data_IF_183627185800
#
_entry.id   IF_183627185800
#
_cell.length_a   1.000
_cell.length_b   1.000
_cell.length_c   1.000
_cell.angle_alpha   90.00
_cell.angle_beta   90.00
_cell.angle_gamma   90.00
#
_symmetry.space_group_name_H-M   'P 1'
#
loop_
_entity.id
_entity.type
_entity.pdbx_description
1 polymer ?
#
# COMPACT_ATOMS: atom_id res chain seq x y z
N UNK A 1 -42.58 -42.32 18.99
CA UNK A 1 -41.58 -41.86 18.48
C UNK A 1 -40.83 -40.78 19.00
N UNK A 2 -39.77 -41.19 19.72
CA UNK A 2 -38.91 -40.03 21.02
C UNK A 2 -38.02 -38.99 20.23
N UNK A 3 -38.19 -37.88 20.54
CA UNK A 3 -37.70 -36.87 19.96
C UNK A 3 -36.86 -36.40 20.48
N UNK A 4 -35.16 -36.82 19.43
CA UNK A 4 -33.86 -36.67 19.87
C UNK A 4 -33.89 -35.13 20.66
N UNK A 5 -32.81 -34.44 21.55
CA UNK A 5 -32.48 -33.28 21.51
C UNK A 5 -31.62 -33.23 20.52
N UNK A 6 -31.66 -31.88 19.45
CA UNK A 6 -30.48 -31.25 19.31
C UNK A 6 -29.30 -30.92 20.27
N UNK A 7 -28.09 -30.95 19.89
CA UNK A 7 -27.04 -30.74 20.75
C UNK A 7 -27.26 -29.42 20.74
N UNK A 8 -27.02 -28.60 22.11
CA UNK A 8 -26.66 -27.03 21.59
C UNK A 8 -25.25 -26.85 21.14
N UNK A 9 -25.01 -26.36 20.27
CA UNK A 9 -23.77 -25.54 20.08
C UNK A 9 -23.10 -24.45 20.88
N UNK A 10 -22.59 -24.84 22.04
CA UNK A 10 -21.85 -23.95 22.55
C UNK A 10 -20.33 -24.25 22.03
N UNK A 11 -20.63 -23.72 20.87
CA UNK A 11 -19.32 -23.93 19.75
C UNK A 11 -18.74 -22.00 20.60
N UNK A 12 -17.97 -22.33 21.20
CA UNK A 12 -16.97 -21.16 21.58
C UNK A 12 -16.33 -20.96 20.44
N UNK A 13 -17.39 -20.24 20.01
CA UNK A 13 -16.53 -18.86 18.51
C UNK A 13 -15.72 -18.01 19.24
N UNK A 14 -13.96 -18.52 19.55
CA UNK A 14 -13.24 -17.68 18.89
C UNK A 14 -13.00 -16.45 18.47
N UNK A 15 -13.24 -15.50 18.93
CA UNK A 15 -13.55 -14.29 18.05
C UNK A 15 -12.40 -13.60 18.19
N UNK A 16 -12.18 -13.77 16.38
CA UNK A 16 -10.51 -13.28 16.24
C UNK A 16 -9.59 -12.45 16.97
N UNK A 17 -8.53 -12.47 17.21
CA UNK A 17 -8.20 -11.45 18.41
C UNK A 17 -8.15 -10.38 17.41
N UNK A 18 -8.48 -8.71 18.33
CA UNK A 18 -8.23 -7.72 17.57
C UNK A 18 -6.82 -7.55 17.17
N UNK A 19 -6.02 -6.68 15.80
CA UNK A 19 -5.19 -6.78 15.35
C UNK A 19 -4.43 -5.25 16.03
N UNK A 20 -3.67 -5.18 16.59
CA UNK A 20 -2.59 -4.02 16.97
C UNK A 20 -1.56 -3.52 15.97
N UNK A 21 -1.35 -3.00 15.41
CA UNK A 21 -0.42 -2.75 13.88
C UNK A 21 0.90 -1.50 14.14
N UNK A 22 2.06 -2.03 14.27
CA UNK A 22 2.75 -1.40 15.39
C UNK A 22 3.75 -0.99 14.04
N UNK A 23 4.17 0.06 13.42
CA UNK A 23 4.82 0.72 12.65
C UNK A 23 6.75 0.94 13.17
N UNK A 24 7.56 0.37 12.76
CA UNK A 24 9.14 0.38 13.22
C UNK A 24 9.74 1.18 12.01
N UNK A 25 10.02 2.37 11.86
CA UNK A 25 11.37 3.00 11.46
C UNK A 25 12.63 2.42 11.86
N UNK A 26 13.55 2.18 10.70
CA UNK A 26 15.04 1.36 11.07
C UNK A 26 15.78 2.66 10.37
N UNK A 27 16.87 2.91 11.05
CA UNK A 27 17.95 3.59 10.87
C UNK A 27 18.53 3.46 8.96
N UNK A 28 18.42 4.23 8.33
CA UNK A 28 19.48 3.93 7.21
C UNK A 28 20.44 4.10 7.40
N UNK A 29 21.46 2.66 7.32
CA UNK A 29 22.81 2.33 7.57
C UNK A 29 23.79 2.96 6.30
N UNK A 30 24.42 3.44 6.70
CA UNK A 30 26.12 3.85 5.56
C UNK A 30 26.58 2.20 4.52
N UNK A 31 26.60 2.55 3.66
CA UNK A 31 26.95 1.09 2.65
C UNK A 31 28.11 0.46 3.24
N UNK A 32 28.70 0.81 4.06
CA UNK A 32 30.10 0.08 4.45
C UNK A 32 29.66 -0.85 5.42
N UNK A 33 28.08 -1.65 5.95
CA UNK A 33 28.03 -2.21 7.09
C UNK A 33 26.90 -3.58 6.85
N UNK A 34 26.92 -4.44 6.96
CA UNK A 34 26.26 -5.61 6.82
C UNK A 34 24.84 -5.13 6.39
N UNK A 35 24.47 -5.58 5.71
CA UNK A 35 22.77 -5.30 5.36
C UNK A 35 22.05 -6.35 6.87
N UNK A 36 20.81 -5.08 7.22
CA UNK A 36 20.16 -5.52 8.42
C UNK A 36 18.99 -6.44 7.79
N UNK A 37 19.06 -7.63 8.63
CA UNK A 37 18.30 -8.39 8.31
C UNK A 37 16.82 -8.19 9.56
N UNK A 38 15.84 -7.69 8.86
CA UNK A 38 14.77 -7.08 9.39
C UNK A 38 13.96 -8.29 9.80
N UNK A 39 13.97 -9.35 9.20
CA UNK A 39 12.89 -10.92 10.02
C UNK A 39 13.57 -10.81 11.42
N UNK A 40 14.69 -10.94 11.56
CA UNK A 40 15.58 -11.15 12.86
C UNK A 40 15.34 -10.05 13.70
N UNK A 41 15.20 -8.62 13.30
CA UNK A 41 15.30 -7.68 14.06
C UNK A 41 13.67 -7.13 14.31
N UNK A 42 12.71 -7.96 13.48
CA UNK A 42 11.32 -7.55 14.15
C UNK A 42 11.09 -8.76 15.25
N UNK A 43 11.57 -10.36 15.14
CA UNK A 43 11.31 -10.90 15.98
C UNK A 43 11.35 -10.52 17.09
N UNK A 44 12.98 -9.91 17.51
CA UNK A 44 13.26 -8.86 18.76
C UNK A 44 12.74 -8.03 19.24
N UNK A 45 12.17 -7.30 18.24
CA UNK A 45 11.52 -5.97 19.07
C UNK A 45 9.80 -6.31 19.26
N UNK A 46 9.55 -7.35 18.25
CA UNK A 46 7.96 -7.86 18.80
C UNK A 46 8.06 -8.21 20.33
N UNK A 47 9.49 -9.20 20.68
CA UNK A 47 9.49 -9.65 22.38
C UNK A 47 9.54 -8.52 22.95
N UNK A 48 10.71 -7.27 22.89
CA UNK A 48 10.58 -6.15 23.53
C UNK A 48 9.38 -5.37 24.05
N UNK A 49 8.21 -5.60 22.61
CA UNK A 49 7.17 -4.53 22.61
C UNK A 49 6.44 -4.82 23.90
N UNK A 50 6.26 -6.53 23.33
CA UNK A 50 5.27 -6.88 24.55
C UNK A 50 6.00 -6.91 26.14
N UNK A 51 6.85 -7.67 26.40
CA UNK A 51 7.29 -7.25 27.77
C UNK A 51 7.45 -6.00 28.50
N UNK A 52 7.65 -4.59 27.43
CA UNK A 52 7.87 -3.38 28.10
C UNK A 52 7.00 -2.49 28.28
N UNK A 53 6.21 -3.21 27.18
CA UNK A 53 4.53 -2.24 27.10
C UNK A 53 3.51 -2.93 27.28
N UNK A 54 2.60 -2.96 28.77
CA UNK A 54 1.44 -3.63 29.12
C UNK A 54 0.15 -2.83 28.65
N UNK A 55 0.25 -1.34 28.19
CA UNK A 55 -1.03 -0.82 27.63
C UNK A 55 -0.28 0.62 26.69
N UNK A 56 -0.86 0.30 25.75
CA UNK A 56 -0.56 1.11 24.53
C UNK A 56 -1.78 2.08 23.44
N UNK A 57 -1.72 3.38 23.28
CA UNK A 57 -2.46 4.29 22.66
C UNK A 57 -2.31 3.94 21.40
N UNK A 58 -3.60 3.81 20.64
CA UNK A 58 -3.25 4.30 18.63
C UNK A 58 -2.66 5.64 18.70
N UNK A 59 -2.18 5.55 17.49
CA UNK A 59 -1.34 7.25 17.69
C UNK A 59 -0.15 7.71 18.53
N UNK A 60 0.23 6.71 19.25
CA UNK A 60 1.33 6.65 20.49
C UNK A 60 2.46 6.77 19.60
N UNK A 61 3.81 7.65 19.53
CA UNK A 61 4.99 7.45 19.72
C UNK A 61 5.20 6.79 20.86
N UNK A 62 6.48 5.83 20.61
CA UNK A 62 7.34 4.98 21.68
C UNK A 62 8.36 5.42 21.98
N UNK A 63 8.93 5.92 23.12
CA UNK A 63 9.75 6.25 23.62
C UNK A 63 10.57 4.79 23.65
N UNK A 64 12.01 5.14 22.97
CA UNK A 64 13.14 4.67 22.67
C UNK A 64 13.80 4.11 24.08
N UNK A 65 14.16 3.22 24.70
CA UNK A 65 15.51 2.73 25.91
C UNK A 65 16.45 2.58 25.48
N UNK A 66 17.35 2.31 25.98
CA UNK A 66 18.87 1.80 25.86
C UNK A 66 19.39 0.43 25.50
N UNK A 67 17.90 -0.21 25.02
CA UNK A 67 18.04 -1.73 24.77
C UNK A 67 19.09 -1.60 23.38
N UNK A 68 19.59 -2.81 23.41
CA UNK A 68 20.39 -3.21 22.14
C UNK A 68 19.69 -3.28 21.29
N UNK A 69 18.47 -3.86 20.68
CA UNK A 69 17.57 -4.21 19.87
C UNK A 69 17.55 -2.89 19.11
N UNK A 70 17.23 -1.98 20.27
CA UNK A 70 16.50 -0.29 19.88
C UNK A 70 17.66 0.20 18.80
N UNK A 71 19.30 -0.24 18.95
CA UNK A 71 20.35 0.64 18.71
C UNK A 71 19.93 0.88 16.90
N UNK A 72 19.31 0.13 16.20
CA UNK A 72 18.80 0.58 14.81
C UNK A 72 17.51 1.20 14.37
N UNK A 73 16.88 1.20 15.66
CA UNK A 73 15.62 1.74 15.37
C UNK A 73 15.93 3.07 15.71
N UNK A 74 14.91 4.53 14.76
CA UNK A 74 15.10 5.60 14.10
C UNK A 74 13.04 6.08 15.25
N UNK A 75 12.72 5.31 15.03
CA UNK A 75 11.07 5.76 15.46
C UNK A 75 10.02 4.03 15.92
N UNK A 76 9.42 4.53 16.98
CA UNK A 76 8.13 3.03 16.78
C UNK A 76 6.76 3.95 17.15
N UNK A 77 6.32 3.75 16.11
CA UNK A 77 4.82 4.41 16.38
C UNK A 77 3.66 2.89 16.39
N UNK A 78 2.78 3.24 17.04
CA UNK A 78 1.39 2.53 17.04
C UNK A 78 0.34 2.76 16.41
N UNK A 79 0.46 2.71 15.09
CA UNK A 79 0.00 3.11 14.10
C UNK A 79 -1.70 3.13 13.90
N UNK A 80 -2.15 1.59 13.98
CA UNK A 80 -3.68 1.44 14.00
C UNK A 80 -4.11 0.47 14.46
N UNK A 81 -5.84 0.30 14.68
CA UNK A 81 -6.30 -0.90 15.11
C UNK A 81 -7.30 -2.16 14.40
N UNK A 82 -7.55 -3.13 14.06
CA UNK A 82 -8.10 -3.39 13.23
C UNK A 82 -9.06 -4.28 14.78
N UNK A 83 -10.20 -4.12 14.85
CA UNK A 83 -11.20 -4.89 15.53
C UNK A 83 -12.31 -4.11 16.24
N UNK A 84 -13.56 -4.51 17.14
CA UNK A 84 -14.20 -3.57 17.91
C UNK A 84 -13.79 -2.11 18.30
N UNK A 85 -14.86 -1.48 17.83
CA UNK A 85 -14.54 -0.06 18.81
C UNK A 85 -14.04 0.20 19.85
N UNK A 86 -13.33 0.75 19.95
CA UNK A 86 -12.65 1.20 21.73
C UNK A 86 -12.90 2.49 21.83
N UNK A 87 -14.01 3.21 22.78
CA UNK A 87 -13.61 4.78 22.78
C UNK A 87 -12.35 5.31 23.43
N UNK A 88 -11.68 4.49 24.49
CA UNK A 88 -10.94 5.65 25.08
C UNK A 88 -9.52 5.07 23.87
N UNK A 89 -8.91 4.23 23.20
CA UNK A 89 -8.17 3.70 22.29
C UNK A 89 -6.86 3.42 22.79
N UNK A 90 -6.92 2.79 24.31
CA UNK A 90 -6.19 2.11 24.75
C UNK A 90 -6.45 0.54 24.56
N UNK A 91 -5.35 -0.17 24.28
CA UNK A 91 -5.22 -1.67 24.05
C UNK A 91 -4.21 -1.93 24.86
N UNK A 92 -4.44 -3.38 25.98
CA UNK A 92 -3.54 -3.96 26.78
C UNK A 92 -3.12 -5.30 25.58
N UNK A 93 -1.80 -5.50 25.37
CA UNK A 93 -0.74 -6.09 24.14
C UNK A 93 -1.28 -7.59 24.30
N UNK A 94 -1.53 -8.21 25.88
CA UNK A 94 -1.65 -9.44 25.76
C UNK A 94 -3.22 -9.91 25.29
N UNK A 95 -4.69 -8.48 25.38
CA UNK A 95 -5.67 -8.66 24.77
C UNK A 95 -5.86 -8.98 22.79
N UNK A 96 -4.27 -8.02 22.79
CA UNK A 96 -4.87 -7.78 20.79
C UNK A 96 -3.40 -8.86 20.44
N UNK A 97 -3.98 -9.40 19.10
CA UNK A 97 -2.81 -9.55 18.23
C UNK A 97 -1.88 -8.58 17.70
N UNK A 98 0.09 -8.78 17.77
CA UNK A 98 0.71 -7.47 17.56
C UNK A 98 0.79 -7.83 16.66
N UNK A 99 0.76 -6.75 15.42
CA UNK A 99 1.52 -6.81 14.45
C UNK A 99 2.32 -5.40 13.85
N UNK A 100 3.37 -6.05 14.27
CA UNK A 100 4.76 -5.60 13.87
C UNK A 100 5.49 -5.29 12.60
N UNK A 101 5.70 -4.21 12.01
CA UNK A 101 6.08 -4.46 10.91
C UNK A 101 7.77 -3.02 10.97
N UNK A 102 8.70 -3.37 10.49
CA UNK A 102 10.16 -2.79 10.86
C UNK A 102 10.43 -2.66 8.97
N UNK A 103 10.56 -1.71 8.91
CA UNK A 103 11.19 -1.28 7.72
C UNK A 103 11.73 0.12 7.38
N UNK A 104 12.62 -0.13 6.08
CA UNK A 104 13.82 1.37 6.17
C UNK A 104 13.03 2.18 5.05
N UNK A 105 12.83 3.46 4.98
CA UNK A 105 12.71 4.67 3.75
C UNK A 105 13.89 4.57 3.19
N UNK A 106 13.50 4.02 1.66
CA UNK A 106 14.08 4.40 0.37
C UNK A 106 14.15 6.08 -0.09
N UNK A 107 15.63 5.99 -0.37
CA UNK A 107 15.73 7.29 -1.03
C UNK A 107 15.17 7.44 -2.22
N UNK A 108 14.72 9.17 -3.04
CA UNK A 108 14.37 9.23 -4.48
C UNK A 108 15.32 8.16 -5.99
N UNK A 109 16.43 8.69 -4.95
CA UNK A 109 17.89 8.37 -5.95
C UNK A 109 18.09 6.63 -6.35
N UNK A 110 17.55 6.05 -5.55
CA UNK A 110 17.16 4.76 -5.00
C UNK A 110 16.10 4.33 -6.23
N UNK A 111 15.36 4.92 -6.14
CA UNK A 111 14.36 4.19 -7.57
C UNK A 111 15.07 4.50 -9.32
N UNK A 112 15.83 5.37 -8.99
CA UNK A 112 16.82 4.96 -10.32
C UNK A 112 17.46 3.75 -10.67
N UNK A 113 17.88 3.27 -9.35
CA UNK A 113 19.04 2.54 -9.05
C UNK A 113 18.97 1.02 -9.60
N UNK A 114 18.41 0.67 -9.88
CA UNK A 114 18.45 -1.11 -10.33
C UNK A 114 18.75 -1.52 -12.24
N UNK A 115 19.54 -1.48 -12.65
CA UNK A 115 20.32 -1.26 -14.08
C UNK A 115 19.45 -2.75 -14.93
N UNK A 116 19.68 -1.41 -16.21
CA UNK A 116 19.25 -2.30 -17.51
C UNK A 116 17.98 -2.65 -17.84
N UNK A 117 16.81 -1.72 -18.50
CA UNK A 117 16.59 -2.14 -19.66
C UNK A 117 16.71 -1.01 -20.77
N UNK A 118 17.77 -1.10 -21.04
CA UNK A 118 18.86 -0.40 -22.28
C UNK A 118 17.82 -1.35 -23.49
N UNK A 119 16.96 -1.35 -24.15
CA UNK A 119 17.03 -1.18 -25.56
C UNK A 119 16.04 0.19 -25.92
N UNK A 120 16.98 0.40 -26.71
CA UNK A 120 17.05 2.13 -28.35
C UNK A 120 17.63 3.27 -27.13
N UNK A 121 18.28 3.83 -27.28
CA UNK A 121 18.70 4.85 -27.37
C UNK A 121 18.04 6.75 -27.84
N UNK A 122 16.80 6.81 -27.94
CA UNK A 122 15.89 7.66 -28.27
C UNK A 122 14.95 7.58 -27.83
N UNK A 123 14.84 7.26 -26.23
CA UNK A 123 13.60 7.13 -25.46
C UNK A 123 13.97 8.02 -24.40
N UNK A 124 14.31 9.33 -23.96
CA UNK A 124 14.04 9.65 -22.80
C UNK A 124 12.85 9.59 -22.37
N UNK A 125 12.23 8.63 -21.00
CA UNK A 125 10.84 8.15 -20.74
C UNK A 125 10.90 9.01 -18.99
N UNK A 126 10.64 10.16 -19.49
CA UNK A 126 9.75 10.59 -18.09
C UNK A 126 8.11 10.79 -18.02
N UNK A 127 7.63 9.88 -17.94
CA UNK A 127 6.33 10.10 -17.90
C UNK A 127 5.25 9.32 -16.89
N UNK A 128 6.16 8.70 -16.28
CA UNK A 128 5.82 7.79 -14.60
C UNK A 128 6.55 8.69 -14.12
N UNK A 129 6.00 8.30 -12.59
CA UNK A 129 6.63 8.50 -11.24
C UNK A 129 6.74 7.14 -10.70
N UNK A 130 8.01 6.80 -10.96
CA UNK A 130 8.26 5.14 -10.20
C UNK A 130 8.83 5.24 -8.43
N UNK A 131 8.50 5.18 -7.83
CA UNK A 131 9.12 5.24 -6.78
C UNK A 131 9.36 3.94 -6.06
N UNK A 132 10.25 3.65 -5.60
CA UNK A 132 10.65 2.27 -4.50
C UNK A 132 9.85 2.66 -3.20
N UNK A 133 9.13 1.74 -2.80
CA UNK A 133 8.41 1.58 -1.62
C UNK A 133 8.84 1.16 -0.32
N UNK A 134 8.92 1.23 1.17
CA UNK A 134 8.18 2.51 1.42
C UNK A 134 9.24 3.24 0.98
N UNK A 135 8.87 5.10 0.75
CA UNK A 135 9.51 5.65 0.13
C UNK A 135 9.39 6.89 1.55
N UNK A 136 10.99 7.75 1.84
CA UNK A 136 11.00 8.63 2.33
C UNK A 136 9.92 10.16 2.05
N UNK A 137 9.99 10.25 0.68
CA UNK A 137 8.64 11.18 -0.06
C UNK A 137 7.19 11.62 0.90
N UNK A 138 6.80 10.16 0.96
CA UNK A 138 5.94 9.87 0.83
C UNK A 138 5.21 9.85 3.00
N UNK A 139 6.24 10.02 3.74
CA UNK A 139 6.54 9.63 5.02
C UNK A 139 5.09 10.88 5.68
N UNK A 140 5.24 11.75 5.22
CA UNK A 140 3.88 12.21 5.94
C UNK A 140 2.62 12.71 5.31
N UNK A 141 2.56 12.19 4.37
CA UNK A 141 1.10 12.36 3.66
C UNK A 141 0.17 11.53 4.15
N UNK A 142 0.09 10.74 5.13
CA UNK A 142 -1.28 10.03 5.83
C UNK A 142 -1.33 11.03 6.54
N UNK A 143 -0.30 12.03 7.26
CA UNK A 143 -0.33 12.89 8.70
C UNK A 143 -1.11 14.33 8.30
N UNK A 144 -0.96 14.42 6.98
CA UNK A 144 -1.65 15.74 6.44
C UNK A 144 -2.95 15.17 6.19
N UNK A 145 -3.40 14.16 6.23
CA UNK A 145 -4.91 14.21 5.58
C UNK A 145 -5.85 13.67 6.73
N UNK A 146 -6.92 14.28 6.94
CA UNK A 146 -8.02 14.29 7.80
C UNK A 146 -8.81 14.02 7.24
N UNK A 147 -10.42 12.84 7.54
CA UNK A 147 -11.35 12.57 6.95
C UNK A 147 -12.09 12.37 8.10
N UNK A 148 -13.30 13.00 8.56
CA UNK A 148 -14.20 12.60 9.51
C UNK A 148 -14.81 11.28 9.52
N UNK A 149 -14.88 10.18 8.75
CA UNK A 149 -15.26 8.78 8.53
C UNK A 149 -13.99 8.14 8.68
N UNK A 150 -13.08 8.24 9.00
CA UNK A 150 -11.92 7.49 9.34
C UNK A 150 -11.58 6.64 7.45
N UNK A 151 -11.62 7.36 6.41
CA UNK A 151 -11.81 6.93 4.91
C UNK A 151 -10.75 6.36 4.94
N UNK A 152 -9.18 6.78 4.75
CA UNK A 152 -7.94 6.27 4.88
C UNK A 152 -7.97 4.70 5.58
N UNK A 153 -8.12 4.93 6.88
CA UNK A 153 -8.01 3.20 7.41
C UNK A 153 -8.99 2.40 7.07
N UNK A 154 -10.20 2.56 6.84
CA UNK A 154 -11.11 2.21 6.17
C UNK A 154 -10.67 1.57 4.66
N UNK A 155 -10.15 2.04 3.83
CA UNK A 155 -9.78 1.71 2.36
C UNK A 155 -8.35 0.78 2.66
N UNK A 156 -7.42 1.19 3.21
CA UNK A 156 -6.35 0.34 3.61
C UNK A 156 -7.05 -1.27 4.24
N UNK A 157 -7.71 -1.23 5.05
CA UNK A 157 -8.41 -2.50 5.59
C UNK A 157 -9.04 -2.78 4.49
N UNK A 158 -9.71 -2.29 3.66
CA UNK A 158 -10.28 -3.08 2.22
C UNK A 158 -9.58 -3.37 1.29
N UNK A 159 -8.65 -2.61 1.09
CA UNK A 159 -7.54 -3.23 0.12
C UNK A 159 -6.79 -4.41 0.93
N UNK A 160 -6.33 -4.66 2.13
CA UNK A 160 -5.81 -5.58 2.58
C UNK A 160 -6.09 -6.58 2.90
N UNK A 161 -7.59 -6.77 3.12
CA UNK A 161 -8.52 -7.92 2.80
C UNK A 161 -8.71 -8.55 1.53
N UNK A 162 -8.75 -7.48 0.38
CA UNK A 162 -9.09 -8.12 -0.71
C UNK A 162 -6.76 -8.54 -1.60
N UNK A 163 -6.30 -8.27 -1.17
CA UNK A 163 -5.31 -8.99 -1.26
C UNK A 163 -4.79 -10.31 -0.67
N UNK A 164 -4.91 -10.21 0.68
CA UNK A 164 -4.68 -11.12 1.51
C UNK A 164 -5.76 -12.64 0.60
N UNK A 165 -7.63 -12.05 0.39
CA UNK A 165 -8.28 -13.09 -0.25
C UNK A 165 -7.78 -13.56 -1.70
N UNK A 166 -7.17 -12.90 -2.71
CA UNK A 166 -6.77 -13.36 -3.84
C UNK A 166 -5.57 -14.17 -3.55
N UNK A 167 -4.46 -14.69 -2.59
CA UNK A 167 -3.77 -15.39 -2.00
C UNK A 167 -4.05 -16.73 -1.54
N UNK A 168 -5.68 -16.67 -1.67
CA UNK A 168 -6.04 -18.10 -1.00
C UNK A 168 -6.14 -19.15 -1.93
N UNK A 169 -5.33 -20.27 -1.77
CA UNK A 169 -5.47 -21.40 -2.71
C UNK A 169 -7.03 -21.93 -3.01
N UNK A 170 -7.41 -21.74 -3.93
CA UNK A 170 -8.93 -22.14 -4.36
C UNK A 170 -9.76 -21.18 -4.94
N UNK A 171 -9.29 -19.80 -4.52
CA UNK A 171 -10.40 -18.77 -4.76
C UNK A 171 -9.63 -18.27 -6.79
N UNK A 172 -10.48 -18.44 -7.19
CA UNK A 172 -10.63 -18.45 -8.68
C UNK A 172 -11.33 -16.78 -8.87
N UNK A 173 -10.82 -15.84 -10.05
CA UNK A 173 -11.89 -15.09 -10.28
C UNK A 173 -13.14 -15.24 -11.05
N UNK A 174 -12.84 -16.51 -11.72
CA UNK A 174 -14.56 -17.67 -11.89
C UNK A 174 -15.65 -17.84 -11.02
N UNK A 175 -15.03 -17.62 -9.72
CA UNK A 175 -15.86 -18.03 -8.40
C UNK A 175 -15.96 -16.13 -7.84
N UNK A 176 -15.62 -15.55 -7.93
CA UNK A 176 -16.02 -14.20 -7.33
C UNK A 176 -15.51 -13.06 -8.14
N UNK A 177 -15.98 -12.36 -9.09
CA UNK A 177 -15.47 -10.82 -9.62
C UNK A 177 -14.98 -9.87 -8.83
N UNK A 178 -13.85 -9.78 -8.82
CA UNK A 178 -13.05 -8.73 -8.15
C UNK A 178 -11.96 -8.04 -9.32
N UNK A 179 -12.44 -7.01 -9.23
CA UNK A 179 -11.15 -6.02 -10.22
C UNK A 179 -10.23 -5.13 -9.12
N UNK A 180 -9.43 -5.23 -9.64
CA UNK A 180 -7.90 -4.69 -8.68
C UNK A 180 -7.85 -3.18 -8.95
N UNK A 181 -9.14 -2.43 -9.06
CA UNK A 181 -9.04 -1.19 -9.35
C UNK A 181 -9.97 -0.37 -7.67
N UNK A 182 -9.27 0.47 -7.74
CA UNK A 182 -9.98 1.77 -6.60
C UNK A 182 -10.26 2.85 -7.25
N UNK A 183 -11.49 3.29 -7.72
CA UNK A 183 -11.64 4.46 -7.65
C UNK A 183 -12.42 5.79 -7.01
N UNK A 184 -11.21 6.74 -6.36
CA UNK A 184 -11.74 7.99 -5.84
C UNK A 184 -12.26 9.02 -6.33
N UNK A 185 -13.59 9.45 -6.16
CA UNK A 185 -14.18 10.83 -6.75
C UNK A 185 -14.72 12.05 -5.96
N UNK A 186 -14.36 12.66 -6.02
CA UNK A 186 -14.98 14.31 -5.31
C UNK A 186 -14.63 15.46 -5.63
N UNK A 187 -14.74 17.19 -5.07
CA UNK A 187 -14.01 18.13 -5.33
C UNK A 187 -12.45 18.13 -5.79
N UNK A 188 -12.34 18.89 -6.50
CA UNK A 188 -10.50 19.52 -6.76
C UNK A 188 -10.23 19.64 -5.23
N UNK A 189 -8.77 19.50 -4.85
CA UNK A 189 -8.38 19.91 -3.81
C UNK A 189 -8.81 19.06 -2.55
N UNK A 190 -9.44 18.37 -2.81
CA UNK A 190 -10.06 17.15 -1.66
C UNK A 190 -9.39 16.13 -1.82
N UNK A 191 -7.47 16.03 -1.71
CA UNK A 191 -6.51 15.05 -0.84
C UNK A 191 -6.71 13.98 -1.47
N UNK A 192 -7.70 13.70 -3.35
CA UNK A 192 -7.36 12.39 -3.54
C UNK A 192 -6.01 11.90 -4.14
N UNK A 193 -5.05 12.06 -4.69
CA UNK A 193 -3.97 11.94 -5.43
C UNK A 193 -2.97 11.43 -4.20
N UNK A 194 -2.96 12.46 -3.13
CA UNK A 194 -2.47 12.69 -1.82
C UNK A 194 -2.96 11.10 -0.98
N UNK A 195 -4.05 10.88 -0.69
CA UNK A 195 -4.77 9.42 0.01
C UNK A 195 -4.18 8.66 -1.17
N UNK A 196 -4.67 8.46 -2.24
CA UNK A 196 -4.05 7.48 -2.93
C UNK A 196 -2.28 6.89 -3.03
N UNK A 197 -1.54 7.65 -2.66
CA UNK A 197 -0.03 7.88 -2.56
C UNK A 197 0.26 7.52 -0.99
N UNK A 198 -0.39 7.89 -0.04
CA UNK A 198 -0.72 7.33 1.28
C UNK A 198 -0.88 6.13 1.72
N UNK A 199 -2.14 5.79 0.84
CA UNK A 199 -2.76 4.24 0.54
C UNK A 199 -1.64 3.07 0.63
N UNK A 200 -0.91 3.71 -0.55
CA UNK A 200 0.45 2.80 -1.65
C UNK A 200 1.38 2.23 -0.66
N UNK A 201 1.55 3.66 -0.02
CA UNK A 201 3.22 3.48 1.20
C UNK A 201 2.86 2.89 2.30
N UNK A 202 1.13 2.76 3.35
CA UNK A 202 0.90 2.14 4.25
C UNK A 202 0.81 0.57 3.17
N UNK A 203 0.24 0.27 2.80
CA UNK A 203 0.36 -1.02 1.96
C UNK A 203 1.60 -1.39 1.83
N UNK A 204 2.87 -0.85 1.38
CA UNK A 204 3.76 -1.72 1.30
C UNK A 204 4.35 -1.47 2.30
N UNK A 205 3.97 -0.62 3.74
CA UNK A 205 4.65 -1.32 4.98
C UNK A 205 3.60 -2.28 5.97
N UNK A 206 2.66 -2.39 5.98
CA UNK A 206 1.62 -3.57 6.01
C UNK A 206 1.78 -4.92 5.52
N UNK A 207 2.34 -4.75 3.70
CA UNK A 207 2.43 -6.58 3.23
C UNK A 207 3.99 -6.55 3.23
N UNK A 208 4.50 -6.08 3.77
CA UNK A 208 6.00 -5.80 3.63
C UNK A 208 6.81 -7.69 3.50
N UNK A 209 6.23 -8.23 4.56
CA UNK A 209 6.23 -9.64 4.98
C UNK A 209 6.24 -10.29 3.71
N UNK A 210 4.52 -10.22 3.14
CA UNK A 210 3.97 -10.79 1.84
C UNK A 210 4.41 -10.29 0.60
N UNK A 211 4.94 -9.19 0.19
CA UNK A 211 6.01 -8.18 -0.71
C UNK A 211 7.15 -7.87 -0.08
N UNK A 212 8.19 -8.36 -0.35
CA UNK A 212 9.29 -8.07 0.30
C UNK A 212 9.92 -6.91 -0.28
N UNK A 213 9.52 -6.52 -1.58
CA UNK A 213 9.76 -5.68 -2.74
C UNK A 213 8.05 -4.85 -2.81
N UNK A 214 7.96 -3.33 -3.14
CA UNK A 214 6.77 -2.40 -3.36
C UNK A 214 7.52 -1.40 -4.27
N UNK A 215 6.20 -1.14 -5.53
CA UNK A 215 6.76 -0.23 -6.12
C UNK A 215 5.16 0.61 -6.99
N UNK A 216 5.71 2.08 -6.35
CA UNK A 216 4.34 3.27 -6.30
C UNK A 216 5.16 3.84 -7.97
N UNK A 217 3.73 3.33 -8.94
CA UNK A 217 3.90 4.34 -10.55
C UNK A 217 2.72 5.17 -10.60
N UNK A 218 3.15 6.65 -10.38
CA UNK A 218 2.25 7.27 -10.88
C UNK A 218 1.64 8.18 -12.53
N UNK A 219 0.55 7.88 -13.12
CA UNK A 219 0.60 8.34 -13.94
C UNK A 219 -0.30 9.60 -13.97
N UNK A 220 0.33 10.56 -14.24
CA UNK A 220 -0.88 12.04 -14.43
C UNK A 220 -0.87 11.81 -15.97
N UNK A 221 -2.32 11.67 -16.26
CA UNK A 221 -3.24 11.71 -17.26
C UNK A 221 -3.10 12.71 -18.57
N UNK A 222 -3.88 14.24 -17.87
CA UNK A 222 -3.23 15.15 -18.57
C UNK A 222 -2.07 15.28 -19.49
N UNK A 223 -0.95 15.28 -18.67
CA UNK A 223 0.27 15.88 -18.99
C UNK A 223 0.49 14.52 -20.03
N UNK A 224 -0.01 13.25 -19.91
CA UNK A 224 0.37 12.13 -20.96
C UNK A 224 -0.41 12.37 -22.02
N UNK A 225 -1.34 13.25 -22.23
CA UNK A 225 -2.45 13.11 -23.39
C UNK A 225 -2.38 14.78 -23.96
N UNK A 226 -1.76 15.61 -23.45
CA UNK A 226 -1.10 16.99 -24.13
C UNK A 226 0.21 16.87 -24.74
N UNK A 227 1.10 16.39 -24.05
CA UNK A 227 2.69 16.56 -24.54
C UNK A 227 2.47 15.29 -25.86
N UNK A 228 2.17 14.38 -25.72
CA UNK A 228 2.13 13.41 -26.80
C UNK A 228 0.91 13.03 -27.72
N UNK A 229 0.52 14.60 -28.58
CA UNK A 229 -0.69 13.87 -28.92
C UNK A 229 -0.34 13.04 -30.52
N UNK A 230 -1.15 11.80 -30.71
CA UNK A 230 -0.83 10.87 -31.57
C UNK A 230 -0.14 9.54 -30.88
N UNK A 231 0.53 10.06 -29.94
CA UNK A 231 1.58 8.51 -29.79
C UNK A 231 1.28 8.10 -28.22
N UNK A 232 0.44 9.24 -27.29
CA UNK A 232 0.09 8.43 -25.80
C UNK A 232 -0.44 7.32 -25.87
N UNK A 233 -1.57 6.47 -26.52
CA UNK A 233 -2.16 5.03 -26.74
C UNK A 233 -0.65 3.90 -26.57
N UNK A 234 0.32 4.56 -27.34
CA UNK A 234 1.65 3.51 -27.46
C UNK A 234 2.21 3.40 -26.36
N UNK A 235 2.68 4.71 -25.50
CA UNK A 235 3.39 5.20 -24.34
C UNK A 235 2.70 4.50 -22.84
N UNK A 236 1.18 4.68 -22.81
CA UNK A 236 0.59 3.68 -21.81
C UNK A 236 0.50 2.14 -21.69
N UNK A 237 0.11 1.99 -23.21
CA UNK A 237 0.41 0.17 -23.41
C UNK A 237 1.98 0.00 -22.98
N UNK A 238 2.91 0.49 -23.66
CA UNK A 238 4.44 0.14 -22.84
C UNK A 238 4.38 0.43 -21.49
N UNK A 239 3.80 1.39 -20.90
CA UNK A 239 4.06 1.35 -19.38
C UNK A 239 3.43 0.13 -19.01
N UNK A 240 2.19 -0.22 -19.11
CA UNK A 240 1.33 -1.18 -18.77
C UNK A 240 2.36 -2.69 -19.02
N UNK A 241 2.92 -2.57 -19.99
CA UNK A 241 3.61 -3.99 -20.34
C UNK A 241 4.79 -4.24 -19.53
N UNK A 242 5.41 -3.10 -18.79
CA UNK A 242 6.21 -3.38 -18.08
C UNK A 242 5.58 -3.52 -16.38
N UNK A 243 4.81 -2.89 -16.26
CA UNK A 243 3.88 -3.28 -15.22
C UNK A 243 3.74 -4.68 -14.97
N UNK A 244 2.92 -5.17 -15.79
CA UNK A 244 2.62 -6.34 -16.06
C UNK A 244 3.74 -7.24 -15.97
N UNK A 245 5.07 -7.18 -16.41
CA UNK A 245 6.18 -8.01 -16.28
C UNK A 245 6.77 -7.95 -15.00
N UNK A 246 7.04 -6.81 -14.59
CA UNK A 246 7.36 -6.61 -13.04
C UNK A 246 6.11 -7.33 -12.25
N UNK A 247 5.18 -7.08 -12.20
CA UNK A 247 3.73 -8.08 -11.12
C UNK A 247 4.30 -9.59 -11.86
N UNK A 248 5.00 -10.09 -12.10
CA UNK A 248 4.96 -11.28 -12.49
C UNK A 248 5.71 -12.11 -11.58
N UNK A 249 6.59 -11.50 -10.69
CA UNK A 249 6.67 -11.68 -9.08
C UNK A 249 6.28 -11.83 -8.08
N UNK A 250 6.16 -12.96 -7.40
CA UNK A 250 4.74 -12.66 -6.60
C UNK A 250 5.09 -12.20 -5.18
N UNK A 251 6.71 -11.96 -4.87
CA UNK A 251 7.22 -11.45 -3.79
C UNK A 251 7.22 -9.70 -4.36
N UNK A 252 6.87 -9.14 -5.35
CA UNK A 252 6.87 -7.78 -5.54
C UNK A 252 4.83 -7.63 -5.62
N UNK A 253 5.15 -5.99 -4.84
CA UNK A 253 3.45 -5.42 -4.85
C UNK A 253 4.02 -4.29 -5.65
N UNK A 254 3.08 -3.81 -6.84
CA UNK A 254 2.68 -2.98 -7.52
C UNK A 254 1.60 -2.23 -7.14
N UNK A 255 1.74 -0.87 -7.23
CA UNK A 255 0.36 0.10 -6.66
C UNK A 255 0.84 1.14 -8.06
N UNK A 256 -0.64 1.31 -8.98
CA UNK A 256 -0.10 1.85 -9.88
C UNK A 256 -1.53 3.17 -9.51
N UNK A 257 -1.00 4.58 -9.72
CA UNK A 257 -1.97 5.67 -9.09
C UNK A 257 -2.43 6.20 -10.61
N UNK A 258 -3.51 6.20 -11.31
CA UNK A 258 -4.10 7.06 -12.29
C UNK A 258 -4.04 8.53 -12.02
N UNK A 259 -3.64 9.49 -12.20
CA UNK A 259 -4.52 10.84 -12.20
C UNK A 259 -5.54 10.98 -12.89
N UNK A 260 -6.46 12.29 -12.68
CA UNK A 260 -7.23 12.63 -13.48
C UNK A 260 -7.64 12.31 -14.96
N UNK A 261 -8.37 10.97 -14.41
CA UNK A 261 -8.43 10.18 -14.87
C UNK A 261 -9.99 10.04 -16.28
N UNK A 262 -10.56 11.05 -15.77
CA UNK A 262 -11.52 12.37 -16.38
C UNK A 262 -11.31 12.70 -17.84
N UNK A 263 -9.78 12.85 -17.87
CA UNK A 263 -9.28 13.18 -19.40
C UNK A 263 -9.14 12.58 -20.32
N UNK A 264 -9.38 11.02 -19.86
CA UNK A 264 -9.16 10.08 -20.89
C UNK A 264 -10.36 9.77 -20.92
N UNK A 265 -11.13 10.31 -20.48
CA UNK A 265 -13.13 9.62 -20.50
C UNK A 265 -13.52 10.59 -21.09
N UNK A 266 -13.09 11.69 -21.02
CA UNK A 266 -13.81 13.27 -21.61
C UNK A 266 -13.26 13.13 -22.97
N UNK A 267 -11.96 12.11 -23.31
CA UNK A 267 -11.95 12.46 -24.87
C UNK A 267 -12.70 11.34 -25.74
N UNK A 268 -13.70 10.14 -25.20
CA UNK A 268 -14.43 9.57 -25.67
C UNK A 268 -15.39 10.17 -26.06
N UNK A 269 -15.75 11.19 -25.39
CA UNK A 269 -17.22 11.92 -25.58
C UNK A 269 -17.14 12.79 -26.23
N UNK A 270 -15.61 13.47 -26.37
CA UNK A 270 -15.60 14.86 -27.17
C UNK A 270 -15.26 14.47 -28.45
N UNK A 271 -14.73 13.09 -28.93
CA UNK A 271 -14.51 11.71 -30.15
C UNK A 271 -15.81 11.86 -30.78
N UNK A 272 -17.13 11.04 -30.28
CA UNK A 272 -18.53 11.22 -30.55
C UNK A 272 -18.93 11.98 -30.88
N UNK A 273 -18.97 12.94 -30.41
CA UNK A 273 -19.74 14.55 -31.01
C UNK A 273 -18.73 15.73 -31.94
N UNK A 274 -17.85 15.42 -32.16
CA UNK A 274 -16.73 16.45 -33.01
C UNK A 274 -16.07 15.42 -34.11
N UNK A 275 -16.24 14.31 -33.90
CA UNK A 275 -15.66 13.73 -35.50
C UNK A 275 -13.95 13.61 -35.57
N UNK A 276 -13.68 14.44 -35.10
CA UNK A 276 -12.04 14.42 -34.54
C UNK A 276 -11.10 14.57 -33.42
N UNK A 277 -11.01 13.08 -32.93
CA UNK A 277 -9.59 13.36 -32.15
C UNK A 277 -9.53 10.80 -32.02
N UNK A 278 -8.77 10.53 -32.70
CA UNK A 278 -8.15 8.71 -32.86
C UNK A 278 -7.67 8.83 -31.07
N UNK A 279 -6.93 9.18 -30.70
CA UNK A 279 -5.81 9.45 -30.18
C UNK A 279 -6.54 9.07 -28.60
N UNK A 280 -7.43 9.83 -28.24
CA UNK A 280 -8.13 9.51 -26.56
C UNK A 280 -9.21 8.20 -27.18
N UNK A 281 -9.33 8.21 -27.92
CA UNK A 281 -10.18 6.54 -28.43
C UNK A 281 -9.43 5.04 -28.15
N UNK A 282 -7.74 5.54 -28.60
CA UNK A 282 -6.68 4.67 -28.74
C UNK A 282 -6.31 4.39 -27.08
N UNK A 283 -5.98 5.22 -26.53
CA UNK A 283 -5.42 5.55 -24.89
C UNK A 283 -6.69 4.97 -24.22
N UNK A 284 -7.68 4.58 -24.06
CA UNK A 284 -8.82 4.60 -23.52
C UNK A 284 -9.23 2.69 -23.63
N UNK A 285 -9.06 2.01 -25.34
CA UNK A 285 -9.28 0.64 -25.15
C UNK A 285 -7.56 0.23 -25.22
#
# INVERSE_FOLDING_TARGET
MSAMPMPAATENMVLLKPTLHVEVIVKKQKQSTKPVDLQELRRDLHQWFINCHATVKVGQEIVLDDDPCLKLVERVDVADYTGPSNTLGYFDTDSVQLDLQAYIFRAESESEGRRSIRQDADADMPQARVLALPNVILKDESDSLVFDDGLPSRLLRYLMRMIGMMRQPGLTLATFNWNRLCLLHGPPGSGKSTLCRAVAQKLSIRLGQTFPRATLIELNTSSMLSKYFGESGKLISATFERVYAAAQDPGTLICVVMDEVETIAGSRERSTASGECNDGMRATN
#
